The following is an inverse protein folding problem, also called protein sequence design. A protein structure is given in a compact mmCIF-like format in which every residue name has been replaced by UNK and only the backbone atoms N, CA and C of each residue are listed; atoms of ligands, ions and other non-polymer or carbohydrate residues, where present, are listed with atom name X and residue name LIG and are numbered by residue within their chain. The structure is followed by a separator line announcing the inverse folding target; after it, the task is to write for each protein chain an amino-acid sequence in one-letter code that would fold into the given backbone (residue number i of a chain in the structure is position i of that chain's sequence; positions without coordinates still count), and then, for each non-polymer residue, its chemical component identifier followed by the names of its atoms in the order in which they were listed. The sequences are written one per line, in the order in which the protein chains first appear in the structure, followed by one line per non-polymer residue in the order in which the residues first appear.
data_IF_144460812534
#
_entry.id   IF_144460812534
#
_cell.length_a   1.000
_cell.length_b   1.000
_cell.length_c   1.000
_cell.angle_alpha   90.00
_cell.angle_beta   90.00
_cell.angle_gamma   90.00
#
_symmetry.space_group_name_H-M   'P 1'
#
loop_
_entity.id
_entity.type
_entity.pdbx_description
1 polymer ?
#
# COMPACT_ATOMS: atom_id res chain seq x y z
N UNK A 1 -13.20 15.00 27.35
CA UNK A 1 -13.62 16.73 26.84
C UNK A 1 -14.69 16.57 26.11
N UNK A 2 -15.91 16.82 25.78
CA UNK A 2 -16.38 16.90 24.76
C UNK A 2 -16.41 18.29 24.22
N UNK A 3 -16.16 18.10 23.02
CA UNK A 3 -15.64 19.04 22.24
C UNK A 3 -16.67 20.41 21.83
N UNK A 4 -17.78 19.97 22.23
CA UNK A 4 -18.81 21.53 22.41
C UNK A 4 -19.11 21.35 21.00
N UNK A 5 -19.27 20.57 20.54
CA UNK A 5 -19.96 20.75 18.63
C UNK A 5 -20.84 19.74 18.14
N UNK A 6 -21.82 20.08 17.81
CA UNK A 6 -22.74 19.44 17.09
C UNK A 6 -22.45 18.49 16.06
N UNK A 7 -22.28 17.25 15.73
CA UNK A 7 -21.66 16.40 14.98
C UNK A 7 -22.63 16.06 13.52
N UNK A 8 -22.73 16.49 12.60
CA UNK A 8 -23.64 16.30 11.35
C UNK A 8 -22.88 15.29 10.10
N UNK A 9 -23.41 14.53 10.15
CA UNK A 9 -23.31 12.72 9.27
C UNK A 9 -24.19 12.77 7.99
N UNK A 10 -23.42 13.59 7.03
CA UNK A 10 -24.75 14.26 5.81
C UNK A 10 -24.85 12.67 4.53
N UNK A 11 -23.74 11.66 5.09
CA UNK A 11 -23.13 10.06 4.30
C UNK A 11 -23.63 9.25 4.83
N UNK A 12 -24.01 9.13 6.64
CA UNK A 12 -24.80 8.00 7.17
C UNK A 12 -25.68 7.17 6.53
N UNK A 13 -26.89 7.56 5.90
CA UNK A 13 -27.21 6.44 5.09
C UNK A 13 -26.71 5.86 3.93
N UNK A 14 -25.79 5.94 3.19
CA UNK A 14 -25.14 5.72 2.37
C UNK A 14 -24.41 4.57 1.89
N UNK A 15 -24.22 3.93 1.39
CA UNK A 15 -23.10 2.83 1.40
C UNK A 15 -21.47 3.06 0.51
N UNK A 16 -20.99 2.44 0.20
CA UNK A 16 -19.20 3.02 -0.22
C UNK A 16 -19.48 3.33 -1.82
N UNK A 17 -20.03 2.62 -2.45
CA UNK A 17 -20.75 2.34 -4.07
C UNK A 17 -21.56 3.52 -3.92
N UNK A 18 -22.57 4.19 -3.33
CA UNK A 18 -23.28 5.42 -3.71
C UNK A 18 -22.46 6.31 -3.36
N UNK A 19 -21.94 6.98 -2.17
CA UNK A 19 -21.13 7.70 -1.97
C UNK A 19 -19.85 7.82 -3.22
N UNK A 20 -19.61 6.65 -4.07
CA UNK A 20 -18.33 7.40 -4.81
C UNK A 20 -19.17 7.69 -6.40
N UNK A 21 -20.35 7.12 -6.84
CA UNK A 21 -21.29 7.39 -7.82
C UNK A 21 -21.68 8.80 -7.32
N UNK A 22 -22.18 9.37 -6.02
CA UNK A 22 -21.98 10.66 -6.07
C UNK A 22 -21.15 11.55 -5.89
N UNK A 23 -19.94 11.13 -5.43
CA UNK A 23 -18.19 11.71 -5.43
C UNK A 23 -18.52 12.36 -7.31
N UNK A 24 -18.57 11.31 -7.87
CA UNK A 24 -18.56 11.75 -9.65
C UNK A 24 -19.34 12.24 -10.24
N UNK A 25 -20.83 12.54 -9.39
CA UNK A 25 -21.36 13.71 -10.16
C UNK A 25 -21.56 14.85 -9.29
N UNK A 26 -20.55 14.75 -8.28
CA UNK A 26 -20.12 16.02 -8.04
C UNK A 26 -18.62 16.48 -8.64
N UNK A 27 -18.33 15.83 -9.69
CA UNK A 27 -16.81 16.58 -10.34
C UNK A 27 -15.97 16.03 -9.43
N UNK A 28 -15.93 15.04 -8.39
CA UNK A 28 -14.43 14.60 -7.94
C UNK A 28 -13.60 14.15 -8.92
N UNK A 29 -12.31 14.15 -8.91
CA UNK A 29 -11.20 13.11 -9.34
C UNK A 29 -12.08 11.73 -9.39
N UNK A 30 -11.86 11.30 -10.36
CA UNK A 30 -11.81 9.70 -10.55
C UNK A 30 -10.80 8.84 -10.01
N UNK A 31 -9.35 9.26 -9.67
CA UNK A 31 -8.13 9.14 -9.09
C UNK A 31 -8.35 8.60 -7.22
N UNK A 32 -9.46 9.70 -7.16
CA UNK A 32 -9.73 10.62 -5.91
C UNK A 32 -10.49 9.22 -5.40
N UNK A 33 -11.90 9.29 -5.76
CA UNK A 33 -13.09 8.29 -5.59
C UNK A 33 -12.55 6.79 -5.31
N UNK A 34 -11.88 6.31 -6.68
CA UNK A 34 -11.44 5.14 -6.57
C UNK A 34 -9.86 4.46 -5.76
N UNK A 35 -9.66 5.82 -5.32
CA UNK A 35 -8.29 5.34 -4.23
C UNK A 35 -8.36 3.96 -3.38
N UNK A 36 -7.22 3.43 -3.27
CA UNK A 36 -7.36 2.55 -2.34
C UNK A 36 -7.55 3.11 -0.54
N UNK A 37 -7.91 2.59 0.03
CA UNK A 37 -8.67 2.64 1.23
C UNK A 37 -7.06 3.00 1.83
N UNK A 38 -6.67 3.87 2.96
CA UNK A 38 -5.75 4.17 3.68
C UNK A 38 -5.85 4.54 5.43
N UNK A 39 -5.09 4.13 5.94
CA UNK A 39 -5.47 3.79 7.74
C UNK A 39 -5.10 5.45 8.13
N UNK A 40 -5.80 5.37 8.80
CA UNK A 40 -5.76 6.81 10.25
C UNK A 40 -4.54 6.97 10.17
N UNK A 41 -3.97 5.92 11.68
CA UNK A 41 -2.46 6.67 11.35
C UNK A 41 -1.40 6.69 10.01
N UNK A 42 -1.34 6.27 8.85
CA UNK A 42 -0.83 6.21 7.51
C UNK A 42 0.07 5.61 7.59
N UNK A 43 1.33 6.07 7.06
CA UNK A 43 2.82 5.10 7.11
C UNK A 43 2.90 4.88 7.84
N UNK A 44 2.66 5.16 9.41
CA UNK A 44 3.42 4.78 10.53
C UNK A 44 3.24 3.41 10.80
N UNK A 45 1.94 2.68 10.83
CA UNK A 45 1.75 1.01 10.52
C UNK A 45 2.02 0.20 9.36
N UNK A 46 2.91 1.64 8.09
CA UNK A 46 3.53 0.13 7.34
C UNK A 46 5.07 0.18 7.48
N UNK A 47 5.70 1.15 8.65
CA UNK A 47 7.18 1.02 8.99
C UNK A 47 7.35 0.40 10.20
N UNK A 48 7.27 -0.95 9.67
CA UNK A 48 7.65 -1.97 11.08
C UNK A 48 9.04 -1.63 12.06
N UNK A 49 8.21 -1.50 13.15
CA UNK A 49 9.30 -0.80 13.98
C UNK A 49 9.41 0.45 14.87
N UNK A 50 10.60 1.18 14.66
CA UNK A 50 10.95 2.50 15.21
C UNK A 50 10.60 3.43 13.56
N UNK A 51 9.45 4.35 13.73
CA UNK A 51 9.00 5.34 13.02
C UNK A 51 10.16 6.39 12.73
N UNK A 52 10.76 6.60 11.73
CA UNK A 52 11.89 7.94 11.18
C UNK A 52 11.34 8.57 10.37
N UNK A 53 11.82 9.73 9.56
CA UNK A 53 11.60 10.20 9.01
C UNK A 53 12.75 10.05 7.66
N UNK A 54 13.56 9.10 7.91
CA UNK A 54 14.06 8.61 7.00
C UNK A 54 13.79 6.80 6.30
N UNK A 55 12.92 6.04 7.61
CA UNK A 55 12.47 5.13 6.91
C UNK A 55 11.00 5.87 5.86
N UNK A 56 9.93 6.95 6.87
CA UNK A 56 9.34 7.06 6.12
C UNK A 56 8.62 7.59 4.80
N UNK A 57 10.41 8.18 4.50
CA UNK A 57 10.97 8.74 2.93
C UNK A 57 10.90 7.03 2.26
N UNK A 58 11.65 5.92 2.45
CA UNK A 58 12.10 5.17 2.00
C UNK A 58 10.78 4.40 1.38
N UNK A 59 9.85 4.07 2.92
CA UNK A 59 8.30 3.78 1.82
C UNK A 59 7.26 4.35 1.68
N UNK A 60 7.44 5.84 1.69
CA UNK A 60 6.64 6.87 0.40
C UNK A 60 7.18 6.49 -0.92
N UNK A 61 8.80 6.48 -0.98
CA UNK A 61 9.26 6.27 -2.48
C UNK A 61 9.23 4.79 -2.69
N UNK A 62 8.88 3.95 -2.09
CA UNK A 62 8.62 2.58 -2.59
C UNK A 62 7.35 2.47 -3.24
N UNK A 63 6.22 3.25 -2.04
CA UNK A 63 4.65 3.15 -2.18
C UNK A 63 4.39 3.73 -3.43
N UNK A 64 5.08 4.39 -4.07
CA UNK A 64 4.87 5.56 -5.37
C UNK A 64 5.28 4.44 -6.29
N UNK A 65 6.18 4.06 -6.46
CA UNK A 65 6.52 3.04 -7.89
C UNK A 65 5.44 1.97 -7.68
N UNK A 66 5.26 1.34 -6.49
CA UNK A 66 4.30 0.49 -6.71
C UNK A 66 3.07 0.49 -7.10
N UNK A 67 2.38 1.92 -6.73
CA UNK A 67 1.24 2.63 -7.34
C UNK A 67 1.39 3.09 -9.05
N UNK A 68 1.85 4.17 -9.35
CA UNK A 68 2.79 3.57 -10.34
C UNK A 68 2.62 2.67 -11.65
N UNK A 69 2.77 1.56 -10.82
CA UNK A 69 3.25 0.23 -11.82
C UNK A 69 1.55 -0.18 -11.98
N UNK A 70 0.88 -0.57 -11.19
CA UNK A 70 -0.34 -0.92 -10.48
C UNK A 70 -1.17 -0.23 -11.84
N UNK A 71 -0.57 1.03 -11.96
CA UNK A 71 -2.02 2.10 -12.55
C UNK A 71 -1.01 1.87 -14.22
N UNK A 72 -0.20 2.02 -14.40
CA UNK A 72 0.47 1.65 -15.87
C UNK A 72 0.36 0.17 -16.18
N UNK A 73 0.32 -0.86 -15.75
CA UNK A 73 -0.11 -1.78 -16.16
C UNK A 73 -2.23 -1.86 -16.08
N UNK A 74 -2.49 -0.83 -15.43
CA UNK A 74 -4.07 -1.40 -15.53
C UNK A 74 -5.02 -2.26 -14.54
N UNK A 75 -4.31 -2.37 -13.42
CA UNK A 75 -4.68 -3.34 -12.72
C UNK A 75 -4.93 -2.47 -11.18
N UNK A 76 -4.59 -1.38 -11.37
CA UNK A 76 -4.88 -1.10 -10.25
C UNK A 76 -6.32 -1.22 -9.73
N UNK A 77 -7.54 -0.96 -10.51
CA UNK A 77 -8.99 -1.05 -10.23
C UNK A 77 -9.62 -2.50 -9.80
N UNK A 78 -8.63 -3.75 -10.18
CA UNK A 78 -8.78 -5.22 -9.69
C UNK A 78 -8.47 -5.37 -8.42
N UNK A 79 -7.54 -4.38 -7.78
CA UNK A 79 -6.99 -4.81 -6.22
C UNK A 79 -7.78 -3.85 -5.38
N UNK A 80 -7.97 -4.15 -4.35
CA UNK A 80 -8.36 -3.66 -3.22
C UNK A 80 -7.80 -2.82 -2.51
N UNK A 81 -7.02 -3.23 -1.77
CA UNK A 81 -5.70 -2.66 -1.20
C UNK A 81 -4.34 -2.68 -1.93
N UNK A 82 -3.42 -2.10 -2.33
CA UNK A 82 -2.17 -2.26 -2.34
C UNK A 82 -1.25 -1.26 -1.71
N UNK A 83 -0.44 -1.72 -1.35
CA UNK A 83 1.15 -1.09 -0.44
C UNK A 83 2.07 -1.69 -0.21
N UNK A 84 3.54 -0.86 0.34
CA UNK A 84 4.65 -1.33 0.51
C UNK A 84 4.61 -1.18 2.26
N UNK A 85 5.39 -2.22 3.02
CA UNK A 85 5.56 -2.73 4.27
C UNK A 85 7.09 -2.30 4.16
N UNK A 86 8.00 -1.09 5.25
CA UNK A 86 9.35 -1.39 5.56
C UNK A 86 9.75 -2.52 6.55
N UNK A 87 10.50 -3.33 6.45
CA UNK A 87 10.57 -4.75 7.94
C UNK A 87 12.03 -3.92 8.66
N UNK A 88 11.72 -3.95 9.81
CA UNK A 88 13.09 -3.59 10.34
C UNK A 88 14.32 -4.81 10.60
N UNK A 89 14.03 -5.42 9.46
CA UNK A 89 15.11 -6.40 9.27
C UNK A 89 16.30 -6.06 7.85
N UNK A 90 17.69 -6.11 7.94
CA UNK A 90 18.20 -5.71 6.53
C UNK A 90 18.46 -7.11 6.05
N UNK A 91 19.54 -7.02 4.90
CA UNK A 91 19.96 -8.24 3.92
C UNK A 91 20.86 -7.42 3.14
N UNK A 92 21.86 -8.75 2.78
CA UNK A 92 23.43 -8.74 1.84
C UNK A 92 22.36 -8.52 0.64
N UNK A 93 23.15 -7.03 0.09
CA UNK A 93 22.80 -7.04 -1.53
C UNK A 93 24.10 -6.51 -2.11
N UNK A 94 23.97 -6.63 -3.36
CA UNK A 94 25.30 -6.26 -4.36
C UNK A 94 24.44 -4.96 -5.35
N UNK A 95 25.60 -3.64 -4.73
CA UNK A 95 24.92 -2.68 -5.81
C UNK A 95 26.55 -2.14 -5.94
N UNK A 96 26.72 -2.15 -7.31
CA UNK A 96 28.17 -2.42 -7.85
C UNK A 96 28.89 -3.23 -7.59
N UNK A 97 29.82 -3.10 -7.15
CA UNK A 97 31.33 -3.98 -6.64
C UNK A 97 31.05 -4.24 -5.39
N UNK A 98 30.03 -3.09 -4.30
CA UNK A 98 30.21 -3.39 -2.70
C UNK A 98 29.17 -4.10 -2.47
N UNK A 99 29.08 -4.85 -1.17
CA UNK A 99 28.23 -5.43 -0.47
C UNK A 99 27.24 -4.22 0.07
N UNK A 100 25.97 -4.14 -0.10
CA UNK A 100 25.54 -3.70 1.04
C UNK A 100 24.60 -4.51 1.86
N UNK A 101 24.39 -3.31 3.11
CA UNK A 101 23.48 -3.90 3.97
C UNK A 101 22.15 -3.10 3.78
N UNK A 102 21.01 -3.36 3.68
CA UNK A 102 19.77 -2.18 3.37
C UNK A 102 19.15 -2.82 3.88
N UNK A 103 17.51 -2.01 3.94
CA UNK A 103 16.26 -3.09 4.26
C UNK A 103 15.84 -3.88 3.45
N UNK A 104 14.61 -4.68 3.89
CA UNK A 104 13.85 -5.04 3.20
C UNK A 104 12.32 -4.88 3.44
N UNK A 105 11.70 -4.70 2.12
CA UNK A 105 10.54 -4.34 1.66
C UNK A 105 9.74 -5.16 1.48
N UNK A 106 8.52 -5.19 1.93
CA UNK A 106 7.19 -6.53 1.65
C UNK A 106 6.30 -6.02 1.19
N UNK A 107 5.97 -6.07 -0.19
CA UNK A 107 4.67 -5.62 -1.27
C UNK A 107 3.39 -6.59 -0.45
N UNK A 108 2.31 -5.97 -0.27
CA UNK A 108 1.09 -6.16 0.09
C UNK A 108 -0.12 -5.98 -0.95
N UNK A 109 -0.76 -6.78 -1.14
CA UNK A 109 -1.62 -6.56 -2.47
C UNK A 109 -2.76 -7.75 -1.93
N UNK A 110 -3.95 -7.15 -1.91
CA UNK A 110 -5.16 -8.04 -1.78
C UNK A 110 -6.34 -7.33 -2.56
N UNK A 111 -6.79 -8.80 -2.46
CA UNK A 111 -8.31 -9.46 -2.90
C UNK A 111 -9.24 -9.50 -2.18
N UNK A 112 -10.55 -8.49 -2.41
CA UNK A 112 -11.71 -9.45 -1.30
C UNK A 112 -13.64 -9.19 -1.94
N UNK A 113 -13.70 -9.71 -1.44
CA UNK A 113 -15.36 -9.80 -1.87
C UNK A 113 -16.27 -8.73 -0.71
N UNK A 114 -15.94 -9.35 0.35
CA UNK A 114 -16.87 -9.17 1.46
C UNK A 114 -16.27 -8.35 2.83
N UNK A 115 -15.04 -7.83 2.30
CA UNK A 115 -13.62 -7.48 3.44
C UNK A 115 -13.90 -7.98 4.57
N UNK A 116 -14.41 -9.18 5.00
CA UNK A 116 -14.12 -10.09 5.81
C UNK A 116 -13.00 -11.02 5.54
N UNK A 117 -13.43 -11.35 4.04
CA UNK A 117 -12.14 -12.09 3.60
C UNK A 117 -11.30 -11.68 2.94
N UNK A 118 -9.80 -11.68 2.65
CA UNK A 118 -8.88 -10.98 1.58
C UNK A 118 -7.99 -12.05 0.78
N UNK A 119 -7.93 -12.68 -0.30
CA UNK A 119 -6.81 -12.94 -0.67
C UNK A 119 -5.55 -12.57 -0.93
N UNK A 120 -4.33 -12.30 -0.84
CA UNK A 120 -3.71 -12.10 -1.73
C UNK A 120 -3.64 -12.27 -3.12
N UNK A 121 -3.20 -11.17 -3.87
CA UNK A 121 -3.46 -10.71 -5.76
C UNK A 121 -2.46 -11.53 -5.98
N UNK A 122 -3.08 -12.42 -7.00
CA UNK A 122 -1.95 -13.30 -7.82
C UNK A 122 -1.72 -12.16 -8.86
N UNK A 123 -0.09 -11.38 -8.94
CA UNK A 123 0.58 -10.93 -9.99
C UNK A 123 0.83 -12.12 -10.40
N UNK A 124 0.67 -11.24 -11.78
CA UNK A 124 1.67 -11.69 -13.68
C UNK A 124 2.97 -11.23 -12.93
N UNK A 125 3.69 -12.49 -13.21
CA UNK A 125 4.95 -12.67 -12.35
C UNK A 125 6.13 -11.56 -13.42
N UNK A 126 5.78 -11.23 -14.60
CA UNK A 126 6.20 -10.15 -15.10
C UNK A 126 5.83 -8.24 -14.80
N UNK A 127 4.36 -8.13 -14.04
CA UNK A 127 4.20 -7.45 -13.27
C UNK A 127 5.32 -7.05 -11.96
N UNK A 128 5.05 -7.65 -10.86
CA UNK A 128 5.92 -8.17 -9.92
C UNK A 128 7.62 -7.70 -9.89
N UNK A 129 7.89 -8.66 -11.08
CA UNK A 129 9.13 -8.68 -11.20
C UNK A 129 9.59 -7.53 -12.06
N UNK A 130 9.30 -6.86 -12.39
CA UNK A 130 9.13 -5.00 -13.01
C UNK A 130 9.32 -4.13 -11.58
N UNK A 131 7.78 -4.37 -10.76
CA UNK A 131 7.75 -3.52 -9.85
C UNK A 131 8.86 -4.03 -8.63
N UNK A 132 9.37 -5.20 -8.40
CA UNK A 132 10.23 -5.72 -7.66
C UNK A 132 11.90 -4.71 -7.88
N UNK A 133 11.92 -4.90 -8.95
CA UNK A 133 13.41 -4.15 -9.64
C UNK A 133 13.17 -2.95 -9.98
N UNK A 134 12.83 -2.03 -10.20
CA UNK A 134 12.02 -0.71 -10.13
C UNK A 134 12.45 -0.22 -8.73
N UNK A 135 12.08 -0.85 -7.76
CA UNK A 135 11.92 -0.15 -5.76
C UNK A 135 13.57 -0.47 -5.95
N UNK A 136 14.00 -1.39 -5.98
CA UNK A 136 15.70 -1.81 -5.59
C UNK A 136 16.45 -0.80 -6.80
N UNK A 137 16.19 -0.86 -7.80
CA UNK A 137 17.06 0.13 -8.04
C UNK A 137 16.93 1.85 -8.08
N UNK A 138 15.48 2.21 -7.77
CA UNK A 138 15.21 3.77 -7.81
C UNK A 138 15.12 4.29 -6.02
N UNK A 139 14.79 3.37 -5.32
CA UNK A 139 15.10 3.61 -3.69
C UNK A 139 15.62 2.73 -2.94
N UNK A 140 16.97 4.00 -2.55
CA UNK A 140 18.09 3.75 -1.83
C UNK A 140 17.59 3.76 -0.48
N UNK A 141 18.43 2.37 0.12
CA UNK A 141 17.75 1.83 1.39
C UNK A 141 16.71 0.70 1.50
N UNK A 142 16.36 -0.02 -0.09
CA UNK A 142 16.13 -1.15 -0.22
C UNK A 142 16.80 -2.00 -1.23
N UNK A 143 17.51 -3.21 -0.59
CA UNK A 143 17.81 -4.09 -1.40
C UNK A 143 17.26 -5.59 -1.51
N UNK A 144 15.82 -5.62 -1.10
CA UNK A 144 15.60 -6.34 -1.22
C UNK A 144 14.11 -6.05 -1.04
N UNK A 145 13.56 -6.78 -2.30
CA UNK A 145 11.83 -7.00 -2.07
C UNK A 145 11.31 -8.12 -1.76
N UNK A 146 10.24 -8.49 -1.22
CA UNK A 146 9.03 -9.85 -0.68
C UNK A 146 7.65 -9.64 -1.31
N UNK A 147 7.06 -10.51 -1.25
CA UNK A 147 5.49 -10.28 -1.78
C UNK A 147 5.37 -11.32 -1.12
N UNK A 148 4.03 -10.73 0.40
CA UNK A 148 2.93 -11.12 1.29
C UNK A 148 1.73 -12.34 0.69
N UNK A 149 2.08 -13.25 0.59
CA UNK A 149 0.95 -14.60 0.27
C UNK A 149 0.26 -15.27 1.33
N UNK A 150 0.21 -14.24 1.84
CA UNK A 150 -0.68 -14.87 3.07
C UNK A 150 -1.77 -13.86 2.93
N UNK A 151 -3.33 -15.08 2.71
CA UNK A 151 -4.84 -14.85 3.26
C UNK A 151 -5.38 -14.33 4.64
N UNK A 152 -6.27 -13.46 4.56
CA UNK A 152 -7.33 -12.82 5.65
C UNK A 152 -8.45 -13.92 5.70
N UNK A 153 -8.28 -14.87 6.70
CA UNK A 153 -7.79 -15.40 8.05
C UNK A 153 -6.67 -16.27 7.30
N UNK A 154 -5.44 -16.96 7.93
CA UNK A 154 -5.20 -16.12 9.45
C UNK A 154 -4.38 -14.45 9.43
N UNK A 155 -4.14 -13.59 8.54
CA UNK A 155 -3.48 -13.08 8.40
C UNK A 155 -4.41 -11.83 8.87
N UNK A 156 -3.85 -10.78 8.85
CA UNK A 156 -4.04 -9.51 8.77
C UNK A 156 -4.04 -8.42 7.15
N UNK A 157 -4.26 -7.86 6.85
CA UNK A 157 -4.08 -6.65 5.88
C UNK A 157 -2.83 -5.67 6.19
N UNK A 158 -3.16 -5.26 7.28
CA UNK A 158 -1.84 -4.66 7.30
C UNK A 158 -0.83 -5.35 8.76
N UNK A 159 0.26 -4.44 8.70
CA UNK A 159 1.37 -5.80 9.28
C UNK A 159 1.26 -5.17 10.73
N UNK A 160 0.75 -4.28 11.23
CA UNK A 160 0.62 -4.24 12.39
C UNK A 160 -1.22 -4.06 13.32
#
# INVERSE_FOLDING_TARGET
AELGFELIEPLRDLFKDEVRRMGLELGLPDVMVWRHPFPGPGLAVRCLGEVTEERLRIIRDADAILIEELHLAGIYREIQQAFVVLLPVQSVGVMGDDRTYENVAAIRAVQSEDFMTADWYQFPHEILAKISTRIINSVRGINRVVYDVSSKPPATIEWE
#
